data_IF_618400039455
#
_entry.id   IF_618400039455
#
_cell.length_a   1.000
_cell.length_b   1.000
_cell.length_c   1.000
_cell.angle_alpha   90.00
_cell.angle_beta   90.00
_cell.angle_gamma   90.00
#
_symmetry.space_group_name_H-M   'P 1'
#
loop_
_entity.id
_entity.type
_entity.pdbx_description
1 polymer ?
#
# COMPACT_ATOMS: atom_id res chain seq x y z
N UNK A 1 -19.25 -25.04 -41.81
CA UNK A 1 -19.10 -25.57 -42.85
C UNK A 1 -17.89 -26.57 -42.75
N UNK A 2 -17.79 -27.64 -41.48
CA UNK A 2 -18.75 -28.61 -41.90
C UNK A 2 -19.59 -29.52 -40.35
N UNK A 3 -19.11 -29.19 -39.69
CA UNK A 3 -19.97 -29.61 -38.14
C UNK A 3 -21.12 -29.12 -37.64
N UNK A 4 -22.14 -28.40 -38.34
CA UNK A 4 -22.64 -27.19 -38.13
C UNK A 4 -24.21 -27.18 -38.57
N UNK A 5 -24.13 -28.51 -39.02
CA UNK A 5 -25.65 -28.83 -39.33
C UNK A 5 -25.94 -30.07 -38.75
N UNK A 6 -25.51 -30.93 -38.57
CA UNK A 6 -25.81 -32.47 -38.15
C UNK A 6 -26.17 -32.04 -36.14
N UNK A 7 -26.03 -31.15 -35.75
CA UNK A 7 -26.64 -30.74 -34.22
C UNK A 7 -27.74 -30.17 -34.08
N UNK A 8 -28.16 -29.89 -35.33
CA UNK A 8 -29.88 -28.88 -35.87
C UNK A 8 -31.03 -29.98 -35.36
N UNK A 9 -32.02 -29.63 -34.46
CA UNK A 9 -32.80 -30.57 -34.49
C UNK A 9 -34.24 -30.42 -36.02
N UNK A 10 -34.41 -31.37 -36.47
CA UNK A 10 -35.07 -31.92 -37.61
C UNK A 10 -36.58 -31.67 -37.87
N UNK A 11 -37.03 -31.06 -36.17
CA UNK A 11 -38.12 -30.75 -36.04
C UNK A 11 -38.66 -29.29 -36.72
N UNK A 12 -39.35 -28.83 -37.51
CA UNK A 12 -40.06 -27.72 -38.30
C UNK A 12 -40.42 -26.70 -36.64
N UNK A 13 -41.17 -27.78 -35.90
CA UNK A 13 -41.87 -26.38 -34.85
C UNK A 13 -40.72 -25.85 -34.01
N UNK A 14 -40.13 -26.73 -33.69
CA UNK A 14 -38.53 -26.42 -32.66
C UNK A 14 -37.76 -25.45 -33.56
N UNK A 15 -37.62 -25.70 -34.66
CA UNK A 15 -36.80 -24.79 -35.59
C UNK A 15 -37.15 -23.34 -35.64
N UNK A 16 -38.79 -23.18 -35.42
CA UNK A 16 -39.22 -22.30 -35.58
C UNK A 16 -39.20 -21.31 -34.51
N UNK A 17 -39.78 -22.36 -33.40
CA UNK A 17 -39.11 -21.44 -31.93
C UNK A 17 -37.80 -20.51 -31.87
N UNK A 18 -36.63 -21.19 -32.11
CA UNK A 18 -35.31 -21.32 -32.65
C UNK A 18 -35.20 -19.91 -33.28
N UNK A 19 -35.92 -19.86 -33.95
CA UNK A 19 -35.82 -19.17 -35.36
C UNK A 19 -36.11 -17.60 -34.58
N UNK A 20 -37.26 -17.69 -33.73
CA UNK A 20 -38.33 -16.42 -33.18
C UNK A 20 -36.98 -15.80 -31.56
N UNK A 21 -36.61 -17.09 -31.15
CA UNK A 21 -35.92 -16.46 -29.84
C UNK A 21 -34.50 -15.66 -30.57
N UNK A 22 -33.67 -16.38 -31.79
CA UNK A 22 -32.69 -15.85 -32.53
C UNK A 22 -32.98 -14.35 -32.91
N UNK A 23 -34.22 -14.42 -33.71
CA UNK A 23 -34.24 -12.86 -33.91
C UNK A 23 -34.82 -11.61 -32.57
N UNK A 24 -35.46 -12.26 -31.28
CA UNK A 24 -35.36 -11.89 -30.15
C UNK A 24 -33.99 -10.82 -29.87
N UNK A 25 -32.97 -12.04 -29.81
CA UNK A 25 -31.75 -11.65 -29.98
C UNK A 25 -31.35 -10.77 -30.17
N UNK A 26 -31.21 -11.35 -31.81
CA UNK A 26 -30.68 -10.36 -33.00
C UNK A 26 -31.14 -8.53 -32.72
N UNK A 27 -32.46 -8.56 -32.49
CA UNK A 27 -32.65 -7.50 -32.04
C UNK A 27 -32.66 -6.36 -30.79
N UNK A 28 -31.97 -7.13 -29.89
CA UNK A 28 -31.78 -6.88 -28.44
C UNK A 28 -30.23 -6.68 -28.54
N UNK A 29 -29.70 -7.38 -29.46
CA UNK A 29 -27.85 -6.58 -29.62
C UNK A 29 -28.15 -5.64 -30.86
N UNK A 30 -28.97 -5.54 -31.80
CA UNK A 30 -29.09 -4.43 -32.51
C UNK A 30 -29.24 -3.02 -31.52
N UNK A 31 -30.25 -3.21 -30.31
CA UNK A 31 -30.35 -2.16 -29.58
C UNK A 31 -29.12 -1.86 -28.65
N UNK A 32 -28.54 -2.34 -28.31
CA UNK A 32 -27.04 -2.35 -27.74
C UNK A 32 -26.33 -1.93 -28.46
N UNK A 33 -26.07 -2.22 -29.63
CA UNK A 33 -25.12 -1.49 -30.92
C UNK A 33 -25.86 -0.25 -31.37
N UNK A 34 -27.19 -0.23 -30.99
CA UNK A 34 -27.76 1.44 -31.16
C UNK A 34 -27.26 2.41 -29.91
N UNK A 35 -27.32 1.71 -28.81
CA UNK A 35 -26.88 2.43 -27.72
C UNK A 35 -24.93 2.81 -27.67
N UNK A 36 -23.84 1.53 -28.39
CA UNK A 36 -22.66 2.10 -28.23
C UNK A 36 -22.39 2.79 -29.41
N UNK A 37 -23.03 2.83 -30.48
CA UNK A 37 -22.89 3.67 -32.06
C UNK A 37 -22.97 5.48 -31.68
N UNK A 38 -24.35 5.28 -30.26
CA UNK A 38 -24.69 6.96 -30.04
C UNK A 38 -23.39 7.60 -28.91
N UNK A 39 -22.69 5.79 -28.20
CA UNK A 39 -21.81 6.54 -27.31
C UNK A 39 -20.77 6.67 -28.29
N UNK A 40 -20.53 5.88 -29.33
CA UNK A 40 -19.31 6.19 -29.99
C UNK A 40 -19.11 7.41 -30.62
N UNK A 41 -20.19 7.98 -31.44
CA UNK A 41 -20.11 9.18 -32.30
C UNK A 41 -20.95 10.05 -32.03
N UNK A 42 -21.81 10.47 -30.70
CA UNK A 42 -22.48 11.45 -30.14
C UNK A 42 -22.08 12.78 -30.51
N UNK A 43 -22.70 13.79 -29.88
CA UNK A 43 -22.04 15.14 -30.01
C UNK A 43 -20.91 15.24 -28.59
N UNK A 44 -19.76 15.41 -29.34
CA UNK A 44 -18.74 15.51 -28.48
C UNK A 44 -18.18 16.65 -26.98
N UNK A 45 -19.48 17.11 -26.77
CA UNK A 45 -19.56 17.49 -24.96
C UNK A 45 -20.54 17.32 -23.52
N UNK A 46 -20.83 15.72 -23.74
CA UNK A 46 -20.75 14.75 -22.72
C UNK A 46 -20.25 14.13 -22.90
N UNK A 47 -18.93 13.35 -22.02
CA UNK A 47 -18.14 12.27 -21.83
C UNK A 47 -18.95 12.33 -20.58
N UNK A 48 -19.65 10.91 -20.86
CA UNK A 48 -20.01 10.16 -19.65
C UNK A 48 -18.89 9.32 -19.54
N UNK A 49 -18.23 9.03 -18.30
CA UNK A 49 -17.13 8.16 -18.00
C UNK A 49 -17.38 7.26 -18.22
N UNK A 50 -16.09 6.32 -18.62
CA UNK A 50 -16.20 4.47 -18.54
C UNK A 50 -16.94 4.13 -17.15
N UNK A 51 -16.24 4.67 -16.01
CA UNK A 51 -16.67 4.45 -14.50
C UNK A 51 -18.43 4.29 -14.53
N UNK A 52 -18.94 5.51 -15.17
CA UNK A 52 -20.62 5.15 -15.05
C UNK A 52 -21.22 4.11 -16.20
N UNK A 53 -20.32 3.98 -16.70
CA UNK A 53 -20.99 2.57 -17.62
C UNK A 53 -20.24 1.38 -17.40
N UNK A 54 -19.50 1.64 -16.78
CA UNK A 54 -19.37 -0.03 -15.59
C UNK A 54 -20.22 0.12 -14.41
N UNK A 55 -20.59 1.15 -13.58
CA UNK A 55 -21.41 0.72 -12.76
C UNK A 55 -23.19 0.60 -13.56
N UNK A 56 -23.27 1.17 -14.75
CA UNK A 56 -24.72 0.69 -15.51
C UNK A 56 -24.71 -0.81 -15.59
N UNK A 57 -23.63 -1.21 -16.29
CA UNK A 57 -23.59 -2.66 -16.06
C UNK A 57 -23.25 -3.48 -15.48
N UNK A 58 -22.79 -3.27 -13.90
CA UNK A 58 -22.92 -3.59 -13.11
C UNK A 58 -23.97 -4.10 -12.23
N UNK A 59 -24.85 -3.09 -12.40
CA UNK A 59 -26.67 -3.02 -11.98
C UNK A 59 -27.39 -3.72 -12.69
N UNK A 60 -27.31 -3.78 -14.35
CA UNK A 60 -27.69 -4.68 -15.14
C UNK A 60 -27.28 -6.15 -14.78
N UNK A 61 -25.88 -6.58 -14.58
CA UNK A 61 -25.13 -7.98 -13.96
C UNK A 61 -26.31 -8.52 -12.52
N UNK A 62 -26.29 -7.29 -11.93
CA UNK A 62 -27.11 -7.27 -10.17
C UNK A 62 -28.28 -7.56 -10.69
N UNK A 63 -29.05 -7.47 -11.61
CA UNK A 63 -30.61 -7.24 -12.07
C UNK A 63 -30.64 -8.95 -12.34
N UNK A 64 -29.96 -9.58 -13.35
CA UNK A 64 -29.96 -10.51 -14.27
C UNK A 64 -29.64 -11.59 -12.93
N UNK A 65 -28.50 -11.36 -12.27
CA UNK A 65 -28.29 -12.36 -10.84
C UNK A 65 -29.29 -12.97 -9.85
N UNK A 66 -30.39 -11.64 -9.94
CA UNK A 66 -31.16 -11.62 -9.06
C UNK A 66 -32.47 -12.35 -9.05
N UNK A 67 -32.68 -12.05 -10.82
CA UNK A 67 -33.54 -12.91 -11.15
C UNK A 67 -32.97 -14.82 -11.51
N UNK A 68 -31.91 -14.84 -11.84
CA UNK A 68 -31.39 -16.39 -11.84
C UNK A 68 -31.23 -17.08 -9.94
N UNK A 69 -31.13 -16.00 -9.84
CA UNK A 69 -31.24 -16.26 -8.28
C UNK A 69 -33.12 -16.77 -7.45
N UNK A 70 -33.80 -15.70 -8.16
CA UNK A 70 -35.06 -16.26 -7.94
C UNK A 70 -35.72 -17.73 -8.24
N UNK A 71 -35.03 -18.01 -9.74
CA UNK A 71 -35.34 -19.14 -10.26
C UNK A 71 -34.62 -20.40 -9.56
N UNK A 72 -33.54 -20.14 -9.17
CA UNK A 72 -32.89 -21.35 -8.24
C UNK A 72 -33.48 -21.38 -6.85
N UNK A 73 -34.77 -20.41 -6.22
CA UNK A 73 -34.88 -20.28 -5.11
C UNK A 73 -36.41 -21.63 -5.06
N UNK A 74 -37.06 -21.27 -6.97
CA UNK A 74 -38.18 -21.49 -6.82
C UNK A 74 -38.16 -23.01 -7.46
N UNK A 75 -37.00 -23.40 -8.09
CA UNK A 75 -36.50 -24.45 -8.85
C UNK A 75 -35.56 -25.37 -8.25
N UNK A 76 -35.69 -26.54 -7.18
CA UNK A 76 -35.03 -27.41 -6.35
C UNK A 76 -33.85 -28.21 -7.16
N UNK A 77 -34.13 -28.56 -7.97
CA UNK A 77 -33.12 -29.42 -9.13
C UNK A 77 -32.03 -28.44 -10.05
N UNK A 78 -32.91 -26.97 -10.18
CA UNK A 78 -31.89 -25.90 -10.74
C UNK A 78 -30.64 -25.75 -9.40
N UNK A 79 -31.25 -25.23 -8.51
CA UNK A 79 -30.24 -25.42 -7.03
C UNK A 79 -29.51 -26.08 -6.75
N UNK A 80 -29.58 -27.63 -7.11
CA UNK A 80 -28.88 -28.88 -6.36
C UNK A 80 -27.70 -28.76 -7.94
N UNK A 81 -28.45 -28.52 -9.21
CA UNK A 81 -27.25 -28.48 -10.36
C UNK A 81 -26.25 -27.52 -10.63
N UNK A 82 -26.74 -25.88 -9.55
CA UNK A 82 -25.77 -25.02 -9.89
C UNK A 82 -25.03 -25.21 -8.65
N UNK A 83 -25.60 -25.98 -7.27
CA UNK A 83 -24.45 -25.73 -5.90
C UNK A 83 -23.33 -27.00 -6.49
N UNK A 84 -23.66 -28.15 -7.08
CA UNK A 84 -23.04 -29.29 -7.90
C UNK A 84 -21.97 -28.35 -8.57
N UNK A 85 -21.77 -27.54 -9.71
CA UNK A 85 -21.32 -26.87 -10.28
C UNK A 85 -20.30 -25.92 -9.44
N UNK A 86 -20.96 -24.94 -8.41
CA UNK A 86 -20.17 -24.63 -7.45
C UNK A 86 -19.03 -25.02 -6.23
N UNK A 87 -20.01 -26.19 -6.32
CA UNK A 87 -18.63 -27.12 -5.58
C UNK A 87 -17.03 -27.49 -6.37
N UNK A 88 -17.12 -27.95 -7.83
CA UNK A 88 -16.54 -28.29 -8.68
C UNK A 88 -15.47 -27.08 -8.80
N UNK A 89 -15.51 -26.26 -9.13
CA UNK A 89 -15.11 -24.21 -9.21
C UNK A 89 -14.41 -24.18 -8.20
N UNK A 90 -14.51 -24.63 -6.81
CA UNK A 90 -14.01 -24.05 -5.50
C UNK A 90 -12.74 -23.62 -5.77
N UNK A 91 -12.21 -24.41 -5.93
CA UNK A 91 -10.43 -24.70 -5.46
C UNK A 91 -10.29 -24.71 -4.39
N UNK A 92 -8.65 -24.97 -4.15
CA UNK A 92 -8.23 -24.72 -2.47
C UNK A 92 -8.02 -23.21 -2.55
N UNK A 93 -8.48 -23.08 -0.82
CA UNK A 93 -8.00 -22.04 -0.57
C UNK A 93 -6.39 -22.17 0.15
N UNK A 94 -5.41 -21.36 -0.02
CA UNK A 94 -4.31 -20.97 0.11
C UNK A 94 -3.75 -21.62 1.13
N UNK A 95 -2.86 -22.50 1.38
CA UNK A 95 -2.43 -23.19 2.46
C UNK A 95 -1.97 -22.24 3.95
N UNK A 96 -1.23 -20.97 3.31
CA UNK A 96 -1.02 -20.13 4.15
C UNK A 96 -1.87 -19.18 4.84
N UNK A 97 -2.77 -19.34 4.74
CA UNK A 97 -4.10 -18.67 5.64
C UNK A 97 -4.48 -19.20 6.92
N UNK A 98 -4.59 -19.00 8.16
CA UNK A 98 -4.86 -18.92 8.85
C UNK A 98 -6.22 -19.84 8.95
N UNK A 99 -6.64 -21.02 9.55
CA UNK A 99 -7.82 -21.91 9.82
C UNK A 99 -8.21 -21.53 11.30
N UNK A 100 -9.03 -21.69 11.32
CA UNK A 100 -10.35 -21.23 13.08
C UNK A 100 -11.33 -22.48 12.85
N UNK A 101 -10.97 -23.45 13.58
CA UNK A 101 -12.11 -24.73 13.41
C UNK A 101 -13.30 -24.46 14.13
N UNK A 102 -14.33 -24.42 13.89
CA UNK A 102 -15.62 -24.54 14.69
C UNK A 102 -16.40 -25.47 14.60
N UNK A 103 -16.52 -26.58 15.64
CA UNK A 103 -17.00 -27.45 15.82
C UNK A 103 -18.40 -27.39 16.33
N UNK A 104 -19.06 -27.82 15.41
CA UNK A 104 -20.58 -28.02 15.94
C UNK A 104 -21.05 -29.22 16.83
N UNK A 105 -21.32 -29.21 17.66
CA UNK A 105 -21.72 -30.62 18.12
C UNK A 105 -23.24 -30.30 18.47
N UNK A 106 -24.36 -31.52 18.85
CA UNK A 106 -25.50 -31.62 18.85
C UNK A 106 -25.51 -31.30 20.14
N UNK A 107 -26.88 -30.80 20.46
CA UNK A 107 -27.43 -30.54 21.86
C UNK A 107 -27.58 -32.14 22.50
N UNK A 108 -27.89 -32.59 22.24
CA UNK A 108 -28.00 -34.12 22.79
C UNK A 108 -27.12 -35.17 23.09
N UNK A 109 -25.95 -35.68 23.70
CA UNK A 109 -24.78 -36.32 23.39
C UNK A 109 -25.35 -37.87 23.80
N UNK A 110 -26.30 -37.97 24.61
CA UNK A 110 -27.37 -39.18 24.81
C UNK A 110 -28.16 -39.38 23.52
N UNK A 111 -27.64 -41.12 23.46
CA UNK A 111 -28.76 -41.81 22.54
C UNK A 111 -30.54 -41.98 22.92
N UNK A 112 -31.18 -41.45 21.92
CA UNK A 112 -32.54 -41.19 22.50
C UNK A 112 -33.29 -42.53 22.57
N UNK A 113 -32.92 -43.80 22.04
CA UNK A 113 -33.38 -44.69 22.37
C UNK A 113 -32.90 -45.43 23.71
N UNK A 114 -31.51 -45.69 24.21
CA UNK A 114 -30.96 -46.40 25.65
C UNK A 114 -30.35 -45.04 26.15
N UNK A 115 -30.34 -43.93 26.26
CA UNK A 115 -29.21 -43.15 27.34
C UNK A 115 -27.71 -43.17 27.46
N UNK A 116 -27.59 -44.30 26.67
CA UNK A 116 -25.47 -44.12 26.41
C UNK A 116 -24.92 -43.35 25.69
N UNK A 117 -23.77 -42.93 25.51
CA UNK A 117 -22.98 -41.29 25.44
C UNK A 117 -22.43 -42.37 23.76
N UNK A 118 -22.56 -41.20 22.89
CA UNK A 118 -22.65 -41.00 21.50
C UNK A 118 -21.14 -40.91 20.90
N UNK A 119 -20.43 -41.80 20.39
CA UNK A 119 -19.15 -41.40 19.88
C UNK A 119 -19.04 -41.18 18.62
N UNK A 120 -17.63 -40.24 17.85
CA UNK A 120 -18.05 -39.52 16.97
C UNK A 120 -17.62 -40.93 15.57
N UNK A 121 -18.00 -40.59 15.08
CA UNK A 121 -17.87 -41.78 13.75
C UNK A 121 -17.27 -41.54 12.33
N UNK A 122 -17.06 -40.18 12.53
CA UNK A 122 -16.56 -39.41 11.42
C UNK A 122 -17.24 -37.56 11.16
N UNK A 123 -16.70 -36.84 10.57
CA UNK A 123 -16.93 -35.48 10.56
C UNK A 123 -16.94 -35.50 8.80
N UNK A 124 -17.52 -33.90 8.93
CA UNK A 124 -17.90 -33.40 7.17
C UNK A 124 -16.75 -31.84 7.83
N UNK A 125 -16.16 -31.46 6.86
CA UNK A 125 -15.45 -30.27 7.11
C UNK A 125 -15.40 -29.63 5.92
N UNK A 126 -16.09 -28.15 6.37
CA UNK A 126 -16.26 -27.57 5.02
C UNK A 126 -15.48 -26.12 5.14
N UNK A 127 -14.27 -25.73 4.51
CA UNK A 127 -12.99 -24.37 4.57
C UNK A 127 -14.04 -23.70 4.15
N UNK A 128 -13.79 -22.14 4.82
CA UNK A 128 -15.05 -21.08 4.59
C UNK A 128 -13.96 -19.78 4.26
N UNK A 129 -13.51 -18.80 3.61
CA UNK A 129 -12.80 -17.80 3.73
C UNK A 129 -13.33 -16.57 4.65
N UNK A 130 -13.14 -16.13 5.44
CA UNK A 130 -13.69 -15.35 6.29
C UNK A 130 -12.07 -13.82 6.39
N UNK A 131 -13.38 -12.45 6.77
CA UNK A 131 -12.46 -11.57 7.01
C UNK A 131 -12.40 -11.10 8.71
N UNK A 132 -11.64 -10.96 9.19
CA UNK A 132 -11.51 -10.09 10.36
C UNK A 132 -10.67 -8.74 10.30
N UNK A 133 -11.40 -7.68 9.67
CA UNK A 133 -10.69 -6.33 9.89
C UNK A 133 -9.49 -6.19 11.20
N UNK A 134 -8.65 -4.77 10.81
CA UNK A 134 -7.66 -4.50 11.76
C UNK A 134 -8.50 -4.21 13.36
N UNK A 135 -8.10 -4.79 14.47
CA UNK A 135 -9.22 -4.58 15.60
C UNK A 135 -8.24 -3.15 16.00
N UNK A 136 -8.86 -2.51 16.17
CA UNK A 136 -8.61 -1.38 17.12
C UNK A 136 -8.30 -1.54 18.23
N UNK A 137 -7.36 -0.78 19.13
CA UNK A 137 -6.61 -1.39 19.99
C UNK A 137 -6.10 -0.14 21.21
N UNK A 138 -6.14 -0.52 22.57
CA UNK A 138 -5.90 0.91 22.95
C UNK A 138 -4.58 0.37 24.03
N UNK A 139 -3.61 1.74 23.78
CA UNK A 139 -2.17 1.10 24.56
C UNK A 139 -2.28 2.00 25.64
N UNK A 140 -2.26 1.59 26.21
CA UNK A 140 -2.56 2.25 28.36
C UNK A 140 -0.32 2.51 28.68
N UNK A 141 0.02 2.89 28.79
CA UNK A 141 1.26 3.56 28.95
C UNK A 141 1.04 3.76 30.60
N UNK A 142 1.79 3.33 31.73
CA UNK A 142 1.78 3.41 33.06
C UNK A 142 2.74 3.89 33.66
N UNK A 143 3.00 5.47 34.01
CA UNK A 143 4.12 5.45 34.38
C UNK A 143 4.22 6.20 36.13
N UNK A 144 4.78 4.48 37.03
CA UNK A 144 4.87 4.90 38.32
C UNK A 144 5.66 5.97 38.50
N UNK A 145 5.03 6.54 40.26
CA UNK A 145 6.18 7.52 40.59
C UNK A 145 6.64 6.73 41.67
N UNK A 146 7.88 6.95 42.36
CA UNK A 146 8.36 6.37 43.54
C UNK A 146 9.04 7.66 44.21
N UNK A 147 8.93 7.18 45.64
CA UNK A 147 9.51 8.26 46.47
C UNK A 147 9.98 7.38 47.59
N UNK A 148 11.71 8.05 48.35
CA UNK A 148 11.96 7.12 49.03
C UNK A 148 10.94 7.86 50.74
N UNK A 149 10.91 6.96 51.20
CA UNK A 149 10.20 7.70 52.40
C UNK A 149 11.17 7.79 54.04
N UNK A 150 12.49 7.80 53.99
CA UNK A 150 13.58 7.79 54.59
C UNK A 150 14.13 9.38 53.98
N UNK A 151 14.06 9.81 52.93
CA UNK A 151 15.00 10.92 52.62
C UNK A 151 13.31 11.84 51.86
N UNK A 152 13.45 12.70 52.71
CA UNK A 152 12.33 13.39 51.91
C UNK A 152 11.89 13.99 50.37
N UNK A 153 13.63 13.96 49.87
CA UNK A 153 13.71 14.45 48.62
C UNK A 153 13.42 13.40 47.58
N UNK A 154 13.13 13.94 46.62
CA UNK A 154 12.72 13.46 45.68
C UNK A 154 11.41 12.09 44.83
N UNK A 155 10.72 12.85 44.13
CA UNK A 155 9.74 11.90 43.27
C UNK A 155 10.30 11.20 42.07
N UNK A 156 10.98 10.13 42.11
CA UNK A 156 11.21 9.93 40.75
C UNK A 156 10.11 9.20 39.81
N UNK A 157 10.17 9.67 38.34
CA UNK A 157 9.62 9.33 37.31
C UNK A 157 10.22 9.21 36.56
N UNK A 158 9.89 7.74 35.71
CA UNK A 158 10.92 7.94 33.88
C UNK A 158 9.93 9.01 32.94
N UNK A 159 10.69 9.86 32.63
CA UNK A 159 9.99 10.47 31.10
C UNK A 159 8.80 9.94 30.66
N UNK A 160 8.07 11.43 30.06
CA UNK A 160 6.98 10.48 28.98
C UNK A 160 7.97 10.47 27.74
N UNK A 161 6.95 9.38 26.71
CA UNK A 161 8.03 9.38 25.49
C UNK A 161 7.19 10.19 24.74
N UNK A 162 8.17 10.81 23.48
CA UNK A 162 7.88 11.85 22.67
C UNK A 162 6.74 10.84 22.04
N UNK A 163 5.44 11.48 20.95
CA UNK A 163 4.59 11.36 20.64
C UNK A 163 4.67 12.62 19.18
N UNK A 164 4.18 11.64 18.01
CA UNK A 164 4.15 12.30 16.96
C UNK A 164 2.95 13.31 17.26
N UNK A 165 2.38 13.18 17.45
CA UNK A 165 1.04 14.27 18.22
C UNK A 165 0.93 14.23 19.57
N UNK A 166 1.43 15.44 20.14
CA UNK A 166 1.65 15.63 21.89
C UNK A 166 0.29 15.92 22.37
N UNK A 167 0.02 15.27 23.38
CA UNK A 167 -1.13 14.86 23.79
C UNK A 167 -2.30 14.59 23.26
N UNK A 168 -2.28 13.71 21.93
CA UNK A 168 -3.40 13.40 20.41
C UNK A 168 -3.79 11.92 21.31
N UNK A 169 -4.59 11.52 20.80
CA UNK A 169 -5.26 10.07 20.73
C UNK A 169 -4.67 9.24 19.95
N UNK A 170 -3.82 9.52 18.56
CA UNK A 170 -2.92 8.42 18.35
C UNK A 170 -1.74 8.19 18.48
N UNK A 171 -1.59 6.68 17.91
CA UNK A 171 -0.47 6.44 17.86
C UNK A 171 0.52 6.70 16.42
N UNK A 172 1.50 6.55 16.40
CA UNK A 172 2.28 6.54 15.26
C UNK A 172 1.67 5.44 14.06
N UNK A 173 1.44 4.50 14.72
CA UNK A 173 0.83 3.43 13.57
C UNK A 173 -0.76 3.87 13.30
N UNK A 174 -1.43 4.28 14.07
CA UNK A 174 -2.43 4.48 13.44
C UNK A 174 -2.92 5.93 12.66
N UNK A 175 -1.67 6.99 12.91
CA UNK A 175 -1.53 7.82 12.15
C UNK A 175 -1.25 7.33 10.78
N UNK A 176 -0.44 6.37 10.81
CA UNK A 176 -0.05 5.78 9.82
C UNK A 176 -0.89 4.91 8.49
N UNK A 177 -1.57 4.80 9.67
CA UNK A 177 -2.70 3.40 8.40
C UNK A 177 -3.74 4.76 7.83
N UNK A 178 -4.19 5.98 8.34
CA UNK A 178 -4.59 7.17 8.34
C UNK A 178 -4.40 8.02 6.65
N UNK A 179 -2.91 7.46 7.16
CA UNK A 179 -2.27 8.15 5.85
C UNK A 179 -2.49 7.43 4.58
N UNK A 180 -1.93 6.29 4.72
CA UNK A 180 -2.06 4.81 4.20
C UNK A 180 -3.75 4.95 2.99
N UNK A 181 -4.34 5.27 4.33
CA UNK A 181 -6.23 4.86 3.54
C UNK A 181 -6.20 5.85 3.03
N UNK A 182 -5.60 7.14 2.94
CA UNK A 182 -5.82 8.55 2.65
C UNK A 182 -5.55 8.73 1.27
N UNK A 183 -3.64 8.27 1.15
CA UNK A 183 -3.43 8.69 0.30
C UNK A 183 -3.38 7.53 -0.86
N UNK A 184 -2.98 6.10 -0.63
CA UNK A 184 -2.71 5.08 -1.12
C UNK A 184 -4.39 4.19 -1.47
N UNK A 185 -5.55 4.17 -0.32
CA UNK A 185 -6.53 3.65 -0.62
C UNK A 185 -7.47 4.58 -1.12
N UNK A 186 -7.57 5.58 -1.26
CA UNK A 186 -8.26 6.58 -1.84
C UNK A 186 -9.29 6.74 -0.98
N UNK A 187 -8.94 6.15 0.41
CA UNK A 187 -10.36 6.45 1.18
C UNK A 187 -10.18 7.99 2.03
N UNK A 188 -11.50 8.75 1.72
CA UNK A 188 -11.20 10.41 1.99
C UNK A 188 -11.75 10.30 3.78
N UNK A 189 -11.15 11.44 4.39
CA UNK A 189 -10.94 11.57 5.69
C UNK A 189 -12.48 11.08 6.41
N UNK A 190 -13.22 11.71 6.22
CA UNK A 190 -14.79 11.90 6.39
C UNK A 190 -15.22 10.20 5.87
N UNK A 191 -15.06 9.33 5.46
CA UNK A 191 -15.27 8.02 5.16
C UNK A 191 -14.63 7.52 5.87
N UNK A 192 -13.16 7.58 6.33
CA UNK A 192 -12.21 7.02 7.34
C UNK A 192 -12.91 7.00 9.03
N UNK A 193 -13.45 8.68 9.06
CA UNK A 193 -14.11 8.93 10.47
C UNK A 193 -15.37 8.06 10.77
N UNK A 194 -16.29 7.77 9.55
CA UNK A 194 -17.36 7.76 9.23
C UNK A 194 -16.82 5.35 9.56
N UNK A 195 -15.53 5.38 9.44
CA UNK A 195 -15.24 3.76 9.59
C UNK A 195 -15.17 3.39 11.13
N UNK A 196 -14.34 4.53 11.69
CA UNK A 196 -13.86 4.54 13.00
C UNK A 196 -15.30 4.38 13.62
N UNK A 197 -16.21 5.08 13.40
CA UNK A 197 -17.93 5.50 14.10
C UNK A 197 -18.10 3.93 14.31
N UNK A 198 -18.41 3.47 13.03
CA UNK A 198 -19.10 2.16 13.48
C UNK A 198 -18.21 0.92 14.19
N UNK A 199 -16.75 1.38 14.53
CA UNK A 199 -16.42 0.20 15.87
C UNK A 199 -16.24 1.08 16.93
N UNK A 200 -17.29 2.22 17.27
CA UNK A 200 -17.59 3.03 18.24
C UNK A 200 -16.40 4.17 18.77
N UNK A 201 -15.81 4.56 17.99
CA UNK A 201 -14.39 6.05 17.69
C UNK A 201 -15.09 6.18 16.98
N UNK A 202 -15.36 7.68 17.78
CA UNK A 202 -16.78 9.19 17.32
C UNK A 202 -14.79 9.73 17.28
N UNK A 203 -14.70 10.10 15.96
CA UNK A 203 -13.69 11.14 16.03
C UNK A 203 -14.20 11.95 14.56
N UNK A 204 -13.63 13.04 14.98
CA UNK A 204 -14.31 14.14 13.88
C UNK A 204 -13.17 14.22 12.92
N UNK A 205 -13.55 14.65 11.24
CA UNK A 205 -12.77 15.06 10.53
C UNK A 205 -11.66 15.82 10.60
N UNK A 206 -12.06 16.89 10.91
CA UNK A 206 -10.84 17.77 11.77
C UNK A 206 -9.88 17.39 12.60
N UNK A 207 -10.20 16.42 13.41
CA UNK A 207 -8.95 15.79 13.94
C UNK A 207 -8.23 15.10 13.13
N UNK A 208 -8.60 14.13 11.96
CA UNK A 208 -7.63 13.13 11.06
C UNK A 208 -7.59 14.02 10.12
N UNK A 209 -7.70 15.29 9.75
CA UNK A 209 -6.66 16.44 8.82
C UNK A 209 -5.31 16.69 9.82
N UNK A 210 -5.48 17.09 11.08
CA UNK A 210 -4.80 17.66 12.12
C UNK A 210 -3.50 16.24 12.13
N UNK A 211 -4.11 15.38 12.07
CA UNK A 211 -2.68 14.02 12.31
C UNK A 211 -2.23 14.02 11.23
N UNK A 212 -2.83 14.47 9.81
CA UNK A 212 -2.22 13.83 8.98
C UNK A 212 -1.44 15.06 8.62
N UNK A 213 -1.66 16.48 9.20
CA UNK A 213 -1.02 17.78 8.82
C UNK A 213 0.63 17.45 9.96
N UNK A 214 0.61 16.76 10.82
CA UNK A 214 1.42 16.94 11.94
C UNK A 214 2.78 15.85 10.96
N UNK A 215 2.04 14.64 10.49
CA UNK A 215 2.51 13.70 9.92
C UNK A 215 3.50 14.29 8.56
N UNK A 216 2.47 15.12 7.84
CA UNK A 216 3.03 16.03 6.59
C UNK A 216 4.04 17.00 7.44
N UNK A 217 4.16 17.45 8.00
CA UNK A 217 5.23 18.36 8.62
C UNK A 217 6.93 17.76 9.03
N UNK A 218 6.49 16.25 9.70
CA UNK A 218 7.58 15.59 9.93
C UNK A 218 8.46 14.88 8.91
N UNK A 219 7.70 14.80 7.72
CA UNK A 219 8.54 14.15 6.36
C UNK A 219 8.71 15.51 5.44
N UNK A 220 8.14 16.82 5.51
CA UNK A 220 8.21 17.76 4.62
C UNK A 220 9.55 18.98 5.45
N UNK A 221 11.04 18.57 5.55
CA UNK A 221 11.59 18.23 4.27
C UNK A 221 13.11 17.84 4.73
N UNK A 222 13.00 16.70 4.66
CA UNK A 222 14.42 15.92 5.50
C UNK A 222 15.31 15.79 3.74
N UNK A 223 14.72 15.86 2.55
CA UNK A 223 15.18 15.80 1.40
C UNK A 223 14.20 16.37 -0.08
N UNK A 224 13.59 17.73 0.29
CA UNK A 224 12.77 18.07 -0.45
C UNK A 224 12.40 17.63 -1.60
N UNK A 225 12.11 16.45 -1.88
CA UNK A 225 11.97 15.18 -2.61
C UNK A 225 10.35 15.54 -3.39
N UNK A 226 9.25 16.19 -2.54
CA UNK A 226 7.52 16.57 -3.04
C UNK A 226 7.88 17.03 -4.55
N UNK A 227 8.50 18.19 -5.17
CA UNK A 227 8.65 18.72 -5.82
C UNK A 227 9.18 18.05 -7.39
N UNK A 228 10.61 16.89 -7.15
CA UNK A 228 10.81 16.39 -8.35
C UNK A 228 9.67 15.21 -8.67
N UNK A 229 8.94 14.66 -7.09
CA UNK A 229 8.11 13.22 -7.44
C UNK A 229 7.20 13.94 -8.10
N UNK A 230 6.94 15.15 -8.20
CA UNK A 230 5.61 15.62 -8.97
C UNK A 230 6.26 16.23 -10.58
N UNK A 231 7.65 16.45 -10.74
CA UNK A 231 7.31 16.19 -12.00
C UNK A 231 7.93 14.81 -12.37
N UNK A 232 8.76 14.08 -11.79
CA UNK A 232 9.09 12.91 -12.75
C UNK A 232 7.56 12.06 -12.77
N UNK A 233 6.54 12.35 -12.24
CA UNK A 233 5.01 12.30 -12.35
C UNK A 233 4.29 12.51 -13.78
N UNK A 234 4.81 13.52 -13.86
CA UNK A 234 4.23 14.14 -14.89
C UNK A 234 4.86 14.19 -16.14
N UNK A 235 6.11 13.81 -16.22
CA UNK A 235 6.84 13.07 -17.26
C UNK A 235 6.63 11.88 -17.87
N UNK A 236 7.11 11.67 -16.89
CA UNK A 236 6.35 9.58 -16.97
C UNK A 236 5.60 9.48 -17.71
N UNK A 237 4.17 10.14 -16.94
CA UNK A 237 2.56 10.18 -17.37
C UNK A 237 2.58 10.77 -18.96
N UNK A 238 2.94 11.93 -19.08
CA UNK A 238 2.85 12.15 -20.70
C UNK A 238 3.69 11.18 -21.73
N UNK A 239 5.04 10.04 -21.09
CA UNK A 239 5.30 9.46 -21.73
C UNK A 239 4.36 8.54 -21.62
N UNK A 240 4.15 7.63 -21.07
CA UNK A 240 2.66 6.59 -21.00
C UNK A 240 1.85 7.11 -21.67
N UNK A 241 1.57 8.22 -21.93
CA UNK A 241 0.06 8.60 -22.32
C UNK A 241 0.68 8.39 -23.74
N UNK A 242 1.71 9.27 -23.94
CA UNK A 242 1.73 9.02 -25.59
C UNK A 242 1.90 8.02 -26.33
N UNK A 243 2.70 7.01 -25.37
CA UNK A 243 2.50 5.47 -25.95
C UNK A 243 1.28 4.94 -25.88
N UNK A 244 0.49 4.81 -25.00
CA UNK A 244 -0.99 4.69 -25.86
C UNK A 244 -1.58 3.32 -25.18
N UNK A 245 -0.60 2.32 -24.33
CA UNK A 245 -0.22 1.37 -24.46
C UNK A 245 -0.45 0.75 -22.59
N UNK A 246 -1.23 -0.53 -22.42
CA UNK A 246 -1.46 -0.67 -21.07
C UNK A 246 0.34 -1.26 -20.26
N UNK A 247 1.35 -1.50 -21.32
CA UNK A 247 2.34 -1.86 -20.89
C UNK A 247 3.15 -0.61 -20.59
N UNK A 248 2.71 0.56 -20.91
CA UNK A 248 3.18 2.16 -20.84
C UNK A 248 2.83 2.62 -19.49
N UNK A 249 1.51 1.88 -19.15
CA UNK A 249 0.49 2.75 -18.11
C UNK A 249 1.26 1.78 -17.04
N UNK A 250 1.66 0.22 -17.53
CA UNK A 250 2.39 -0.66 -16.34
C UNK A 250 3.60 -0.29 -15.78
N UNK A 251 4.13 -0.07 -16.64
CA UNK A 251 5.93 0.68 -16.47
C UNK A 251 5.76 2.00 -15.62
N UNK A 252 4.87 2.70 -16.30
CA UNK A 252 4.44 4.28 -15.09
C UNK A 252 4.96 3.78 -14.29
N UNK A 253 3.74 2.95 -13.82
CA UNK A 253 2.98 2.65 -11.97
C UNK A 253 4.12 1.92 -11.62
N UNK A 254 5.05 0.75 -11.94
CA UNK A 254 5.87 0.65 -11.45
C UNK A 254 7.15 1.59 -10.97
N UNK A 255 7.73 2.38 -11.98
CA UNK A 255 8.66 3.17 -12.02
C UNK A 255 8.14 4.41 -10.72
N UNK A 256 6.89 5.17 -10.40
CA UNK A 256 6.92 5.67 -9.75
C UNK A 256 6.59 5.19 -8.60
N UNK A 257 5.89 4.21 -8.28
CA UNK A 257 6.11 3.19 -7.25
C UNK A 257 7.56 2.75 -6.38
N UNK A 258 7.82 2.08 -7.17
CA UNK A 258 9.51 2.18 -7.12
C UNK A 258 10.33 3.49 -6.37
N UNK A 259 10.18 4.78 -7.17
CA UNK A 259 10.30 5.92 -6.92
C UNK A 259 9.97 6.28 -5.36
N UNK A 260 8.81 5.94 -4.85
CA UNK A 260 7.88 5.97 -3.86
C UNK A 260 8.99 5.35 -2.55
N UNK A 261 8.92 4.21 -3.04
CA UNK A 261 9.90 3.21 -1.92
C UNK A 261 11.52 3.54 -1.88
N UNK A 262 11.98 3.80 -3.07
CA UNK A 262 13.49 4.56 -2.76
C UNK A 262 13.69 5.28 -1.83
N UNK A 263 12.79 6.55 -2.14
CA UNK A 263 12.52 7.49 -1.11
C UNK A 263 12.10 7.72 0.22
N UNK A 264 11.47 6.69 0.29
CA UNK A 264 10.54 5.96 1.81
C UNK A 264 12.25 5.61 2.57
N UNK A 265 12.96 4.56 1.84
CA UNK A 265 13.86 4.15 2.38
C UNK A 265 15.00 5.07 2.68
N UNK A 266 15.68 5.98 1.78
CA UNK A 266 16.19 6.80 1.90
C UNK A 266 15.82 7.78 3.17
N UNK A 267 14.54 8.07 3.28
CA UNK A 267 14.33 8.77 4.59
C UNK A 267 14.57 8.27 5.70
N UNK A 268 13.80 7.02 5.93
CA UNK A 268 13.96 5.70 6.59
C UNK A 268 15.60 5.39 7.26
N UNK A 269 16.23 5.93 6.39
CA UNK A 269 17.84 5.60 6.72
C UNK A 269 18.29 6.65 7.74
N UNK A 270 17.81 8.01 7.52
CA UNK A 270 18.31 9.38 8.43
C UNK A 270 17.96 9.00 9.55
N UNK A 271 16.69 8.25 10.14
CA UNK A 271 16.23 8.07 11.54
C UNK A 271 17.00 6.73 11.52
N UNK A 272 17.24 5.64 10.87
CA UNK A 272 18.02 4.50 11.44
C UNK A 272 19.46 4.55 11.81
N UNK A 273 19.55 5.60 11.16
CA UNK A 273 21.81 5.47 11.05
C UNK A 273 21.59 6.57 12.08
N UNK A 274 20.67 7.38 12.71
CA UNK A 274 20.99 8.47 13.76
C UNK A 274 21.85 7.45 15.01
N UNK A 275 23.01 8.81 15.73
CA UNK A 275 23.60 8.35 16.62
C UNK A 275 22.64 9.10 17.71
N UNK A 276 22.10 10.07 17.93
CA UNK A 276 21.29 10.32 19.15
C UNK A 276 20.71 9.09 20.40
N UNK A 277 20.75 9.92 21.29
CA UNK A 277 20.72 9.20 22.67
C UNK A 277 19.85 9.90 23.35
N UNK A 278 19.51 11.24 23.17
CA UNK A 278 18.91 12.06 24.15
C UNK A 278 17.68 11.74 24.65
N UNK A 279 17.03 11.07 23.49
CA UNK A 279 15.54 10.75 24.17
C UNK A 279 15.08 9.11 23.66
N UNK A 280 14.09 9.00 24.48
CA UNK A 280 13.55 7.51 23.68
C UNK A 280 13.57 7.45 22.49
N UNK A 281 12.98 8.70 21.70
CA UNK A 281 12.41 8.85 19.68
C UNK A 281 13.56 8.12 19.22
N UNK A 282 14.71 8.76 19.56
CA UNK A 282 15.75 8.56 18.69
C UNK A 282 16.45 7.53 19.25
N UNK A 283 16.44 6.67 20.46
CA UNK A 283 16.70 5.51 20.48
C UNK A 283 15.94 4.13 20.19
N UNK A 284 14.58 4.13 20.13
CA UNK A 284 13.48 3.72 19.64
C UNK A 284 13.85 3.63 17.71
N UNK A 285 14.29 4.73 16.92
CA UNK A 285 14.25 4.81 15.49
C UNK A 285 15.79 4.03 14.87
N UNK A 286 16.63 4.20 16.32
CA UNK A 286 17.75 3.12 15.77
C UNK A 286 17.34 1.82 16.05
N UNK A 287 16.56 1.46 16.76
CA UNK A 287 16.13 0.23 17.32
C UNK A 287 15.42 -1.06 16.38
N UNK A 288 14.56 -0.33 15.66
CA UNK A 288 13.47 -1.08 15.00
C UNK A 288 14.01 -1.17 13.93
N UNK A 289 14.88 -2.68 13.67
CA UNK A 289 15.06 -3.01 12.37
C UNK A 289 14.32 -4.23 11.87
N UNK A 290 12.90 -4.58 12.46
CA UNK A 290 12.00 -5.26 12.05
C UNK A 290 11.03 -4.58 10.63
N UNK A 291 11.00 -3.59 10.87
CA UNK A 291 9.86 -2.72 9.92
C UNK A 291 10.94 -1.63 8.54
N UNK A 292 12.41 -2.24 8.69
CA UNK A 292 13.35 -1.93 7.42
C UNK A 292 12.68 -2.62 6.44
N UNK A 293 12.68 -2.12 4.78
CA UNK A 293 12.95 -2.80 3.88
C UNK A 293 13.49 -3.71 3.38
N UNK A 294 13.57 -4.83 2.43
CA UNK A 294 14.74 -5.35 1.57
C UNK A 294 16.00 -4.60 1.66
N UNK A 295 15.63 -3.73 0.56
CA UNK A 295 16.30 -2.66 -0.26
C UNK A 295 17.33 -1.99 0.54
N UNK A 296 16.76 -1.00 1.99
CA UNK A 296 17.45 -0.62 2.81
C UNK A 296 18.58 -1.13 3.78
N UNK A 297 17.99 -2.73 4.09
CA UNK A 297 18.38 -3.79 4.52
C UNK A 297 20.37 -3.88 4.36
N UNK A 298 19.91 -4.33 2.63
CA UNK A 298 20.59 -4.34 1.43
C UNK A 298 21.50 -3.49 1.47
N UNK A 299 21.06 -2.06 1.34
CA UNK A 299 22.16 -0.79 1.84
C UNK A 299 23.03 -1.02 2.78
N UNK A 300 22.46 -0.90 4.11
CA UNK A 300 22.96 -0.97 5.00
C UNK A 300 23.96 -2.05 5.32
N UNK A 301 23.98 -3.28 4.88
CA UNK A 301 24.39 -5.09 4.82
C UNK A 301 26.04 -4.40 4.10
N UNK A 302 25.86 -3.67 2.85
CA UNK A 302 27.06 -2.85 2.16
C UNK A 302 27.69 -2.36 2.34
N UNK A 303 27.55 -1.44 3.45
CA UNK A 303 27.83 -0.27 4.44
C UNK A 303 28.74 -0.94 5.51
N UNK A 304 28.19 -1.69 6.09
CA UNK A 304 28.41 -2.16 7.43
C UNK A 304 29.86 -3.55 6.97
N UNK A 305 29.45 -4.30 5.33
CA UNK A 305 30.27 -5.30 5.26
C UNK A 305 31.29 -4.64 4.51
N UNK A 306 31.71 -3.41 4.17
CA UNK A 306 32.83 -2.81 3.53
C UNK A 306 32.53 -3.06 1.82
N UNK A 307 31.42 -3.69 1.54
CA UNK A 307 30.94 -4.02 0.27
C UNK A 307 31.15 -2.20 -0.75
N UNK A 308 31.18 -2.80 -2.47
CA UNK A 308 30.87 -1.69 -3.19
C UNK A 308 29.59 -1.08 -3.13
N UNK A 309 29.05 0.11 -1.89
CA UNK A 309 28.11 0.82 -2.43
C UNK A 309 27.41 1.57 -3.74
N UNK A 310 28.16 2.11 -4.68
CA UNK A 310 28.07 1.82 -5.98
C UNK A 310 27.32 1.03 -6.80
N UNK A 311 28.18 -0.39 -6.64
CA UNK A 311 27.30 -1.76 -7.46
C UNK A 311 26.19 -1.75 -6.84
N UNK A 312 26.27 -1.87 -5.41
CA UNK A 312 24.63 -2.00 -4.38
C UNK A 312 23.61 -1.06 -5.31
N UNK A 313 23.85 -0.01 -5.38
CA UNK A 313 22.90 1.03 -5.95
C UNK A 313 22.76 0.89 -7.64
N UNK A 314 23.26 0.68 -8.55
CA UNK A 314 23.59 -0.02 -9.67
C UNK A 314 22.18 -1.72 -9.70
N UNK A 315 22.95 -2.08 -8.95
CA UNK A 315 22.35 -3.85 -8.43
C UNK A 315 20.73 -3.58 -8.30
N UNK A 316 20.70 -2.55 -7.36
CA UNK A 316 18.89 -2.17 -6.97
C UNK A 316 17.62 -1.30 -7.79
N UNK A 317 18.88 -0.75 -8.95
CA UNK A 317 18.21 -0.21 -9.52
C UNK A 317 17.30 1.51 -9.28
N UNK A 318 18.03 1.82 -7.89
CA UNK A 318 18.04 2.76 -7.39
C UNK A 318 18.54 4.46 -7.52
N UNK A 319 19.63 4.33 -8.36
CA UNK A 319 20.46 5.67 -8.73
C UNK A 319 19.42 6.56 -9.20
N UNK A 320 18.32 6.05 -9.86
CA UNK A 320 17.07 7.06 -10.61
C UNK A 320 17.01 7.92 -9.49
N UNK A 321 16.81 7.89 -8.33
CA UNK A 321 15.98 8.40 -7.42
C UNK A 321 17.61 9.23 -6.16
N UNK A 322 18.20 8.42 -5.75
CA UNK A 322 19.17 8.65 -5.07
C UNK A 322 20.53 8.05 -5.55
N UNK A 323 21.54 8.67 -5.98
CA UNK A 323 22.70 8.29 -6.41
C UNK A 323 23.85 7.36 -5.26
N UNK A 324 24.40 6.81 -5.69
CA UNK A 324 25.53 6.12 -4.32
C UNK A 324 26.39 7.48 -3.57
N UNK A 325 26.39 8.67 -4.40
CA UNK A 325 26.84 9.60 -3.50
C UNK A 325 26.36 9.98 -2.65
N UNK A 326 25.18 10.12 -2.58
CA UNK A 326 24.10 10.43 -1.69
C UNK A 326 23.74 9.50 -0.49
N UNK A 327 23.70 8.28 -0.93
CA UNK A 327 23.90 7.71 0.09
C UNK A 327 25.56 7.39 0.93
N UNK A 328 26.67 7.28 0.35
CA UNK A 328 27.89 7.38 1.17
C UNK A 328 27.99 9.23 1.84
N UNK A 329 27.40 10.17 1.49
CA UNK A 329 27.04 11.18 2.14
C UNK A 329 26.22 11.28 3.43
N UNK A 330 25.27 10.21 3.31
CA UNK A 330 24.26 10.16 4.48
C UNK A 330 25.16 9.09 5.15
N UNK A 331 25.75 7.81 4.65
CA UNK A 331 26.29 7.07 6.20
C UNK A 331 27.36 8.06 6.37
N UNK A 332 28.06 8.48 5.97
CA UNK A 332 29.69 9.33 6.02
C UNK A 332 29.01 10.25 7.38
N UNK A 333 27.96 10.95 6.83
CA UNK A 333 27.83 11.99 7.50
C UNK A 333 26.93 12.04 8.77
N UNK A 334 26.52 11.14 9.12
CA UNK A 334 25.87 10.57 10.11
C UNK A 334 26.89 10.32 11.62
N UNK A 335 28.50 9.63 10.55
CA UNK A 335 29.36 9.15 11.00
C UNK A 335 29.19 7.48 11.34
N UNK A 336 28.64 6.82 10.87
CA UNK A 336 27.97 5.81 11.72
C UNK A 336 28.85 4.31 10.43
N UNK A 337 29.93 4.09 10.78
CA UNK A 337 30.71 3.47 10.50
C UNK A 337 30.83 1.76 10.85
N UNK A 338 31.68 0.79 10.07
CA UNK A 338 31.91 -0.48 10.39
C UNK A 338 32.51 -0.48 11.61
N UNK A 339 32.45 -1.74 12.67
CA UNK A 339 33.62 -1.36 13.76
C UNK A 339 34.78 -1.89 13.13
N UNK A 340 35.83 -0.88 14.03
CA UNK A 340 36.96 -0.59 13.66
C UNK A 340 38.03 -2.17 13.02
N UNK A 341 37.32 -3.21 13.54
CA UNK A 341 37.83 -5.15 13.52
C UNK A 341 37.35 -5.05 12.39
N UNK A 342 36.55 -4.51 11.68
CA UNK A 342 35.53 -4.80 10.34
C UNK A 342 36.07 -4.21 8.74
N UNK A 343 36.71 -2.58 9.57
CA UNK A 343 37.34 -2.02 8.50
C UNK A 343 38.24 -2.68 7.88
N UNK A 344 38.11 -2.41 6.23
CA UNK A 344 39.87 -3.12 5.72
C UNK A 344 40.17 -1.89 5.37
N UNK A 345 41.97 -2.24 5.28
CA UNK A 345 43.12 -1.32 4.66
C UNK A 345 42.41 -0.61 3.40
N UNK A 346 42.26 0.37 2.65
CA UNK A 346 42.56 1.22 1.47
C UNK A 346 43.37 -0.34 0.69
N UNK A 347 43.12 -0.87 -0.66
CA UNK A 347 43.95 -1.43 -1.69
C UNK A 347 45.19 -0.67 -1.95
N UNK A 348 45.74 -1.09 -2.17
CA UNK A 348 47.47 -0.61 -2.56
C UNK A 348 47.36 0.33 -3.63
N UNK A 349 46.55 0.02 -4.62
CA UNK A 349 46.63 0.76 -6.03
C UNK A 349 45.25 2.29 -5.94
N UNK A 350 44.88 1.95 -4.77
CA UNK A 350 43.60 2.94 -4.23
C UNK A 350 44.05 4.48 -4.32
N UNK A 351 44.37 5.26 -5.96
CA UNK A 351 44.46 7.00 -5.39
C UNK A 351 43.43 7.82 -4.49
N UNK A 352 44.51 8.03 -3.14
CA UNK A 352 44.18 8.80 -1.90
C UNK A 352 43.58 9.99 -2.62
N UNK A 353 42.09 10.61 -2.46
CA UNK A 353 42.23 12.02 -2.57
C UNK A 353 42.97 13.42 -2.66
N UNK A 354 43.33 13.99 -2.96
CA UNK A 354 45.07 15.24 -3.33
C UNK A 354 44.01 16.53 -2.64
N UNK A 355 43.86 16.34 -1.09
CA UNK A 355 42.90 17.13 -0.26
C UNK A 355 43.49 18.19 -0.52
N UNK A 356 44.83 18.53 -0.79
CA UNK A 356 45.79 19.85 -0.46
C UNK A 356 45.05 20.70 -1.49
N UNK A 357 45.13 19.77 -3.21
CA UNK A 357 44.22 20.00 -4.29
C UNK A 357 43.28 20.69 -4.70
N UNK A 358 42.18 19.20 -3.55
CA UNK A 358 40.68 19.89 -3.65
C UNK A 358 40.59 20.91 -2.96
N UNK A 359 41.13 21.67 -1.28
CA UNK A 359 40.85 22.56 -0.56
C UNK A 359 41.66 24.04 -1.20
N UNK A 360 42.76 23.92 -2.33
CA UNK A 360 42.72 24.82 -2.81
C UNK A 360 41.69 25.35 -4.48
N UNK A 361 41.21 24.12 -4.93
CA UNK A 361 40.18 24.27 -5.80
C UNK A 361 38.94 24.96 -5.01
N UNK A 362 38.50 24.43 -4.34
CA UNK A 362 37.18 24.82 -3.53
C UNK A 362 37.44 26.75 -2.84
N UNK A 363 38.49 27.01 -2.22
CA UNK A 363 39.49 28.11 -2.11
C UNK A 363 39.06 28.99 -2.68
N UNK A 364 39.31 28.60 -4.20
CA UNK A 364 38.95 29.78 -5.53
C UNK A 364 38.19 29.84 -5.99
N UNK A 365 37.08 28.95 -5.94
CA UNK A 365 35.43 28.88 -6.25
C UNK A 365 35.00 30.06 -5.16
N UNK A 366 34.94 29.78 -4.03
CA UNK A 366 34.70 30.57 -2.87
C UNK A 366 34.66 32.11 -3.45
N UNK A 367 35.49 32.72 -4.38
CA UNK A 367 36.35 33.86 -4.73
C UNK A 367 35.63 34.45 -5.53
N UNK A 368 34.71 33.50 -6.65
CA UNK A 368 33.91 33.49 -7.75
C UNK A 368 32.56 33.96 -7.05
N UNK A 369 32.02 33.82 -6.15
CA UNK A 369 30.64 33.53 -5.73
C UNK A 369 30.81 34.66 -4.73
N UNK A 370 29.96 35.78 -4.87
CA UNK A 370 29.66 37.05 -3.62
C UNK A 370 28.29 35.92 -2.24
N UNK A 371 28.04 37.13 -1.74
CA UNK A 371 26.72 36.79 -0.74
C UNK A 371 25.54 36.80 -1.48
N UNK A 372 25.04 35.64 -1.02
CA UNK A 372 23.59 35.40 -1.46
C UNK A 372 22.64 36.07 -1.78
N UNK A 373 22.27 37.22 -0.36
CA UNK A 373 21.14 38.05 -0.44
C UNK A 373 22.08 39.43 -1.73
N UNK A 374 22.96 39.50 -2.14
CA UNK A 374 23.75 40.39 -2.49
C UNK A 374 23.34 40.15 -4.16
N UNK A 375 23.40 38.71 -4.61
CA UNK A 375 23.08 38.35 -5.71
C UNK A 375 20.96 38.56 -5.52
N UNK A 376 20.49 37.64 -4.84
CA UNK A 376 19.46 38.30 -4.83
C UNK A 376 18.55 39.45 -5.20
N UNK A 377 19.21 40.28 -4.87
CA UNK A 377 19.01 41.64 -4.83
C UNK A 377 19.49 42.40 -5.90
N UNK A 378 20.28 41.78 -6.62
CA UNK A 378 20.91 41.60 -8.02
C UNK A 378 19.82 41.54 -9.27
N UNK A 379 19.07 40.58 -8.91
CA UNK A 379 17.97 40.01 -9.88
C UNK A 379 16.91 40.62 -9.93
N UNK A 380 16.43 41.08 -8.86
CA UNK A 380 15.19 41.51 -8.37
C UNK A 380 14.97 43.94 -9.25
N UNK A 381 14.56 43.78 -10.16
CA UNK A 381 14.46 45.27 -10.24
C UNK A 381 14.16 46.04 -9.47
N UNK A 382 14.58 46.84 -8.66
CA UNK A 382 14.07 48.06 -8.01
C UNK A 382 12.42 48.85 -8.83
N UNK A 383 11.70 47.98 -7.88
CA UNK A 383 10.46 48.44 -8.72
C UNK A 383 9.48 49.32 -7.48
#
# INVERSE_FOLDING_TARGET
>A
MASALDDLPDDIATLKAMLLAERAQSERLRHLLAQLRRAQFGRKSEKGSVDQLNLSLEDIETAVAAEEAKLEKSDANLSRSNAQKRRGNRGALPAHLPREEIIIEPEAKACPCCGNALHIIGEDSSERLDKVPAKLRVIVTRRPRYACRSCSDGVIQAPALNRLVEGGLPTEALVADVLVSKYADHLPLYRQAQILAREGVNIDRSTLCHWVGSAAVELEPLEATALHIVQATVEGFLAAHDAGTDAARDRFNAAINARYDGIRDYIVAHYRLNRRADNDYWRACAANNDALSPSLKAMMTAWFTARDMAAEVEAQGIGGYYAALSWHSLFAGYGTYPEPAKMRPPEADLALADMPAIDNFLRRCVLNFGDHRAALAALIPAG
#
